data_IF_713163768986
#
_entry.id   IF_713163768986
#
_cell.length_a   1.000
_cell.length_b   1.000
_cell.length_c   1.000
_cell.angle_alpha   90.00
_cell.angle_beta   90.00
_cell.angle_gamma   90.00
#
_symmetry.space_group_name_H-M   'P 1'
#
loop_
_entity.id
_entity.type
_entity.pdbx_description
1 polymer ?
#
# COMPACT_ATOMS: atom_id res chain seq x y z
N UNK A 1 47.17 25.87 33.18
CA UNK A 1 45.78 26.21 32.34
C UNK A 1 45.55 25.63 31.37
N UNK A 2 45.23 24.24 31.06
CA UNK A 2 45.05 23.91 29.38
C UNK A 2 43.77 23.41 30.40
N UNK A 3 42.98 24.50 28.93
CA UNK A 3 41.23 24.59 28.25
C UNK A 3 41.09 23.32 27.78
N UNK A 4 40.10 22.45 28.21
CA UNK A 4 39.75 21.19 28.07
C UNK A 4 38.43 22.03 26.65
N UNK A 5 38.49 20.99 26.18
CA UNK A 5 37.54 21.79 25.04
C UNK A 5 36.51 20.54 24.93
N UNK A 6 35.01 20.90 25.29
CA UNK A 6 34.09 19.95 25.51
C UNK A 6 33.98 19.74 24.07
N UNK A 7 33.69 18.53 23.80
CA UNK A 7 33.19 18.10 22.55
C UNK A 7 31.80 17.77 22.39
N UNK A 8 31.50 18.54 21.78
CA UNK A 8 30.17 18.65 21.14
C UNK A 8 29.39 17.66 20.68
N UNK A 9 27.98 16.34 20.68
CA UNK A 9 27.89 15.31 19.83
C UNK A 9 26.92 15.56 18.82
N UNK A 10 27.80 15.33 17.78
CA UNK A 10 27.43 15.15 16.47
C UNK A 10 26.06 14.87 16.56
N UNK A 11 24.73 14.97 16.36
CA UNK A 11 23.67 14.61 16.09
C UNK A 11 23.59 14.04 14.41
N UNK A 12 24.13 12.69 14.10
CA UNK A 12 23.84 11.92 12.71
C UNK A 12 22.50 12.33 12.62
N UNK A 13 21.87 12.87 11.54
CA UNK A 13 20.84 13.00 10.83
C UNK A 13 21.21 11.47 10.59
N UNK A 14 19.62 10.32 10.53
CA UNK A 14 19.48 9.60 9.94
C UNK A 14 19.90 9.20 8.54
N UNK A 15 20.95 8.82 8.16
CA UNK A 15 21.55 7.92 6.81
C UNK A 15 20.06 7.20 6.27
N UNK A 16 19.85 8.62 4.90
CA UNK A 16 19.04 7.65 3.86
C UNK A 16 19.34 6.80 3.18
N UNK A 17 18.64 5.75 3.40
CA UNK A 17 19.47 4.57 2.09
C UNK A 17 19.52 5.04 1.05
N UNK A 18 20.99 5.10 0.69
CA UNK A 18 21.66 5.57 -0.45
C UNK A 18 20.90 4.59 -1.71
N UNK A 19 21.15 5.11 -3.38
CA UNK A 19 20.27 4.51 -4.35
C UNK A 19 20.95 3.12 -4.11
N UNK A 20 20.17 2.03 -3.45
CA UNK A 20 20.77 0.28 -4.43
C UNK A 20 20.33 0.43 -5.71
N UNK A 21 21.61 -0.33 -6.31
CA UNK A 21 21.63 -0.33 -7.62
C UNK A 21 20.31 -1.52 -8.15
N UNK A 22 19.31 -1.01 -8.00
CA UNK A 22 18.11 -1.73 -8.50
C UNK A 22 18.30 -0.82 -10.20
N UNK A 23 17.69 -2.12 -10.87
CA UNK A 23 17.87 -1.86 -12.09
C UNK A 23 16.25 -1.18 -12.33
N UNK A 24 15.81 -0.02 -14.10
CA UNK A 24 14.96 0.46 -13.86
C UNK A 24 13.16 -0.82 -14.22
N UNK A 25 12.72 -0.93 -12.79
CA UNK A 25 11.69 -1.11 -12.68
C UNK A 25 10.59 -0.73 -13.30
N UNK A 26 10.00 -1.25 -14.31
CA UNK A 26 8.71 -0.87 -15.03
C UNK A 26 7.19 -0.94 -14.21
N UNK A 27 7.30 -1.90 -13.12
CA UNK A 27 6.43 -2.06 -12.42
C UNK A 27 6.80 -2.41 -11.28
N UNK A 28 6.71 -1.92 -10.48
CA UNK A 28 7.41 -1.40 -9.01
C UNK A 28 5.50 -1.86 -7.89
N UNK A 29 5.91 -2.92 -7.23
CA UNK A 29 4.75 -3.49 -6.57
C UNK A 29 5.53 -2.73 -4.99
N UNK A 30 4.33 -2.14 -4.22
CA UNK A 30 4.65 -1.61 -2.97
C UNK A 30 4.13 -2.63 -1.71
N UNK A 31 4.62 -3.31 -1.28
CA UNK A 31 4.64 -4.07 -0.12
C UNK A 31 5.06 -3.94 1.51
N UNK A 32 4.04 -2.69 1.84
CA UNK A 32 4.19 -2.68 3.26
C UNK A 32 4.14 -3.91 4.18
N UNK A 33 5.38 -3.89 4.89
CA UNK A 33 5.35 -5.05 6.04
C UNK A 33 5.49 -5.04 7.79
N UNK A 34 4.56 -5.67 8.39
CA UNK A 34 4.65 -5.72 9.79
C UNK A 34 4.23 -6.79 10.62
N UNK A 35 5.12 -8.09 11.02
CA UNK A 35 5.02 -8.98 11.35
C UNK A 35 4.76 -10.16 10.30
N UNK A 36 4.87 -10.28 8.71
CA UNK A 36 4.59 -11.09 7.92
C UNK A 36 5.70 -12.14 7.71
N UNK A 37 6.62 -12.08 8.59
CA UNK A 37 7.64 -13.24 8.19
C UNK A 37 7.27 -14.91 7.44
N UNK A 38 5.96 -15.32 8.06
CA UNK A 38 5.32 -16.46 7.35
C UNK A 38 4.83 -16.04 5.48
N UNK A 39 4.52 -15.15 5.72
CA UNK A 39 3.62 -14.15 4.38
C UNK A 39 4.23 -14.23 3.04
N UNK A 40 5.31 -13.15 3.52
CA UNK A 40 5.98 -12.45 2.90
C UNK A 40 6.90 -13.19 1.65
N UNK A 41 7.63 -14.53 1.56
CA UNK A 41 7.89 -15.47 0.99
C UNK A 41 7.88 -15.88 0.11
N UNK A 42 5.93 -16.19 0.78
CA UNK A 42 5.32 -17.12 0.04
C UNK A 42 4.10 -15.86 -1.18
N UNK A 43 4.48 -15.07 -0.54
CA UNK A 43 3.87 -13.77 -1.90
C UNK A 43 4.69 -13.52 -2.89
N UNK A 44 6.16 -13.30 -2.57
CA UNK A 44 7.10 -12.70 -3.70
C UNK A 44 7.24 -14.29 -4.60
N UNK A 45 6.88 -15.25 -4.10
CA UNK A 45 7.54 -16.44 -4.71
C UNK A 45 6.16 -16.53 -6.32
N UNK A 46 4.61 -15.86 -5.30
CA UNK A 46 3.62 -16.01 -6.03
C UNK A 46 3.47 -15.11 -7.19
N UNK A 47 3.55 -14.04 -6.72
CA UNK A 47 3.91 -12.42 -7.59
C UNK A 47 5.09 -12.68 -8.78
N UNK A 48 6.43 -13.83 -8.65
CA UNK A 48 7.27 -13.86 -9.78
C UNK A 48 6.66 -14.80 -10.71
N UNK A 49 5.53 -15.64 -9.84
CA UNK A 49 5.23 -16.93 -10.77
C UNK A 49 4.43 -16.41 -11.39
N UNK A 50 4.02 -14.56 -11.75
CA UNK A 50 2.96 -13.87 -12.84
C UNK A 50 3.70 -14.02 -13.73
N UNK A 51 5.07 -13.85 -13.84
CA UNK A 51 6.23 -13.50 -15.16
C UNK A 51 5.25 -11.98 -15.51
N UNK A 52 5.70 -11.09 -14.83
CA UNK A 52 5.38 -9.84 -15.01
C UNK A 52 6.88 -8.70 -15.46
N UNK A 53 6.50 -8.23 -16.65
CA UNK A 53 8.46 -7.68 -17.29
C UNK A 53 8.13 -6.49 -16.41
N UNK A 54 9.72 -6.77 -16.24
CA UNK A 54 10.10 -5.22 -15.27
C UNK A 54 9.66 -5.11 -14.28
N UNK A 55 9.39 -6.34 -13.46
CA UNK A 55 8.63 -6.49 -11.82
C UNK A 55 10.18 -5.95 -10.80
N UNK A 56 9.70 -5.31 -9.96
CA UNK A 56 10.43 -4.74 -9.17
C UNK A 56 9.61 -4.85 -7.66
N UNK A 57 9.80 -4.93 -6.84
CA UNK A 57 9.59 -5.02 -5.60
C UNK A 57 9.86 -3.57 -4.39
N UNK A 58 8.85 -3.05 -3.81
CA UNK A 58 9.42 -1.58 -2.66
C UNK A 58 9.10 -2.44 -1.45
N UNK A 59 9.56 -2.78 -0.60
CA UNK A 59 9.63 -3.54 0.47
C UNK A 59 9.18 -2.45 1.77
N UNK A 60 8.28 -2.18 2.66
CA UNK A 60 8.83 -1.32 3.33
C UNK A 60 8.30 -1.91 5.00
N UNK A 61 9.36 -2.39 5.60
CA UNK A 61 9.31 -2.90 7.10
C UNK A 61 9.18 -2.27 8.14
N UNK A 62 7.73 -1.67 8.89
CA UNK A 62 7.72 -1.46 9.54
C UNK A 62 8.27 -1.74 11.15
N UNK A 63 9.50 -1.86 11.39
CA UNK A 63 10.06 -2.52 12.66
C UNK A 63 10.07 -4.12 13.31
N UNK A 64 9.47 -4.80 12.00
CA UNK A 64 8.98 -6.10 12.60
C UNK A 64 9.86 -7.11 13.67
N UNK A 65 9.41 -7.03 14.62
CA UNK A 65 10.14 -8.12 15.64
C UNK A 65 9.97 -9.65 15.79
N UNK A 66 9.76 -10.07 13.96
CA UNK A 66 9.82 -11.53 13.89
C UNK A 66 10.69 -12.14 12.96
N UNK A 67 11.44 -11.04 12.33
CA UNK A 67 12.52 -11.22 11.57
C UNK A 67 12.06 -11.55 9.73
N UNK A 68 10.76 -10.38 9.89
CA UNK A 68 10.34 -10.20 8.53
C UNK A 68 11.26 -9.40 7.75
N UNK A 69 12.19 -8.44 8.28
CA UNK A 69 13.00 -7.20 7.79
C UNK A 69 14.14 -8.23 7.37
N UNK A 70 14.64 -9.19 8.14
CA UNK A 70 15.97 -10.04 7.44
C UNK A 70 15.59 -10.87 6.06
N UNK A 71 14.27 -10.95 6.28
CA UNK A 71 13.99 -11.87 4.82
C UNK A 71 13.34 -11.47 3.90
N UNK A 72 13.29 -10.20 4.04
CA UNK A 72 12.81 -9.00 2.95
C UNK A 72 14.75 -9.06 2.04
N UNK A 73 15.23 -8.52 3.50
CA UNK A 73 17.15 -8.58 2.80
C UNK A 73 17.31 -9.76 2.26
N UNK A 74 17.01 -10.78 2.73
CA UNK A 74 17.39 -12.04 1.73
C UNK A 74 16.89 -12.54 0.47
N UNK A 75 15.46 -12.20 0.60
CA UNK A 75 14.77 -11.91 -0.51
C UNK A 75 15.46 -10.80 -1.65
N UNK A 76 16.35 -9.69 -1.26
CA UNK A 76 16.74 -8.76 -2.20
C UNK A 76 17.93 -9.51 -2.58
N UNK A 77 18.63 -10.47 -1.67
CA UNK A 77 19.80 -11.06 -2.31
C UNK A 77 19.55 -11.82 -3.30
N UNK A 78 18.57 -13.01 -3.33
CA UNK A 78 18.23 -14.26 -3.64
C UNK A 78 17.56 -13.39 -5.38
N UNK A 79 17.10 -11.99 -5.28
CA UNK A 79 16.50 -11.23 -7.01
C UNK A 79 17.08 -10.18 -6.92
N UNK A 80 18.23 -10.37 -7.23
CA UNK A 80 19.56 -9.36 -7.04
C UNK A 80 19.02 -8.05 -8.78
N UNK A 81 18.85 -6.71 -7.78
CA UNK A 81 17.95 -5.98 -8.65
C UNK A 81 16.25 -5.71 -8.72
N UNK A 82 15.64 -6.60 -8.19
CA UNK A 82 14.14 -6.46 -8.09
C UNK A 82 13.83 -5.99 -6.56
N UNK A 83 14.80 -5.73 -5.90
CA UNK A 83 13.46 -5.10 -4.55
C UNK A 83 14.99 -4.20 -4.06
N UNK A 84 13.87 -2.88 -3.97
CA UNK A 84 14.23 -2.05 -2.79
C UNK A 84 13.66 -2.47 -1.44
N UNK A 85 14.90 -2.52 0.01
CA UNK A 85 13.67 -2.82 1.23
C UNK A 85 14.22 -1.63 1.69
N UNK A 86 13.10 -1.20 2.95
CA UNK A 86 13.20 -0.35 3.67
C UNK A 86 12.62 -0.52 5.03
N UNK A 87 13.76 -0.59 5.97
CA UNK A 87 13.92 -0.86 7.62
C UNK A 87 13.36 0.85 8.29
N UNK A 88 11.93 0.42 8.69
CA UNK A 88 11.45 2.17 9.71
C UNK A 88 11.90 1.01 10.95
N UNK A 89 12.17 2.45 11.91
CA UNK A 89 12.81 2.30 13.40
C UNK A 89 11.77 1.95 14.10
N UNK A 90 10.19 1.45 13.96
CA UNK A 90 9.34 0.81 14.53
C UNK A 90 8.02 0.78 13.65
N UNK A 91 6.96 0.89 14.39
CA UNK A 91 5.27 0.33 13.79
C UNK A 91 5.06 1.76 13.89
N UNK A 92 5.56 2.40 12.87
CA UNK A 92 4.29 3.78 12.37
C UNK A 92 2.96 3.79 11.82
N UNK A 93 2.74 2.72 10.97
CA UNK A 93 1.17 2.38 10.35
C UNK A 93 1.02 2.52 9.16
N UNK A 94 0.66 1.76 8.23
CA UNK A 94 0.37 1.05 7.27
C UNK A 94 0.20 2.11 6.23
N UNK A 95 -0.47 3.04 6.56
CA UNK A 95 -0.83 4.48 5.26
C UNK A 95 0.61 5.05 5.10
N UNK A 96 1.31 5.70 6.06
CA UNK A 96 2.41 6.07 6.21
C UNK A 96 3.63 5.26 5.15
N UNK A 97 3.84 4.18 5.40
CA UNK A 97 4.37 2.80 4.85
C UNK A 97 4.05 2.74 3.59
N UNK A 98 2.92 2.88 3.03
CA UNK A 98 2.59 3.09 1.60
C UNK A 98 2.83 4.36 1.26
N UNK A 99 2.51 5.48 1.95
CA UNK A 99 3.28 6.46 1.36
C UNK A 99 4.60 6.98 0.82
N UNK A 100 5.46 6.46 1.82
CA UNK A 100 6.90 5.88 1.71
C UNK A 100 7.25 5.19 0.31
N UNK A 101 6.76 3.88 0.44
CA UNK A 101 6.91 3.00 -0.72
C UNK A 101 6.47 3.80 -2.59
N UNK A 102 5.72 4.02 -2.37
CA UNK A 102 4.56 4.96 -3.35
C UNK A 102 5.44 6.19 -3.68
N UNK A 103 5.92 6.76 -2.93
CA UNK A 103 7.22 8.13 -3.39
C UNK A 103 8.21 7.39 -3.97
N UNK A 104 8.76 6.27 -3.15
CA UNK A 104 9.70 5.53 -3.54
C UNK A 104 10.10 4.99 -5.42
N UNK A 105 8.24 4.90 -5.75
CA UNK A 105 8.34 3.76 -6.69
C UNK A 105 8.04 5.28 -7.75
N UNK A 106 7.70 6.28 -7.47
CA UNK A 106 7.82 7.02 -8.53
C UNK A 106 9.35 7.41 -8.92
N UNK A 107 9.70 7.67 -7.66
CA UNK A 107 11.12 8.55 -7.45
C UNK A 107 12.34 7.23 -8.48
N UNK A 108 11.82 5.61 -8.67
CA UNK A 108 12.62 5.19 -9.45
C UNK A 108 12.36 4.82 -10.53
N UNK A 109 11.50 6.11 -11.19
CA UNK A 109 10.83 5.83 -12.43
C UNK A 109 9.89 4.91 -12.48
N UNK A 110 9.56 4.15 -12.24
CA UNK A 110 8.72 2.95 -12.38
C UNK A 110 7.27 3.59 -13.38
N UNK A 111 7.01 3.11 -14.28
CA UNK A 111 6.06 3.32 -15.25
C UNK A 111 4.26 3.35 -14.70
N UNK A 112 4.12 1.90 -13.84
CA UNK A 112 3.03 1.18 -13.36
C UNK A 112 3.53 0.93 -11.52
N UNK A 113 2.94 1.32 -10.51
CA UNK A 113 3.14 1.37 -9.72
C UNK A 113 1.40 0.64 -8.90
N UNK A 114 1.74 -0.81 -8.21
CA UNK A 114 1.02 -1.85 -7.45
C UNK A 114 0.96 -1.39 -6.02
N UNK A 115 -0.01 -1.18 -5.13
CA UNK A 115 -0.22 -1.71 -3.76
C UNK A 115 -0.47 -2.78 -3.47
N UNK A 116 0.18 -3.78 -3.00
CA UNK A 116 -0.66 -4.76 -2.44
C UNK A 116 -0.01 -5.27 -0.80
N UNK A 117 -1.33 -5.72 0.24
CA UNK A 117 -0.75 -6.40 0.89
C UNK A 117 -0.01 -7.80 1.39
N UNK A 118 0.87 -7.67 2.43
CA UNK A 118 1.60 -8.95 2.52
C UNK A 118 0.96 -10.08 3.07
N UNK A 119 -0.55 -10.04 3.24
CA UNK A 119 -0.81 -10.74 4.44
C UNK A 119 -1.90 -12.44 3.14
N UNK A 120 -1.23 -12.26 1.65
CA UNK A 120 -1.94 -13.23 1.29
C UNK A 120 -3.31 -12.79 0.61
N UNK A 121 -4.30 -11.64 1.14
CA UNK A 121 -5.65 -11.57 0.84
C UNK A 121 -5.79 -10.79 -0.31
N UNK A 122 -4.46 -10.45 -0.62
CA UNK A 122 -5.16 -9.68 -2.54
C UNK A 122 -4.49 -11.07 -3.54
N UNK A 123 -5.05 -11.71 -3.85
CA UNK A 123 -4.93 -12.71 -5.08
C UNK A 123 -3.29 -13.15 -6.05
N UNK A 124 -1.99 -12.43 -6.08
CA UNK A 124 -1.15 -12.27 -7.27
C UNK A 124 -1.82 -12.29 -8.52
N UNK A 125 -2.64 -13.61 -8.91
CA UNK A 125 -3.08 -13.92 -10.19
C UNK A 125 -3.98 -12.61 -10.96
N UNK A 126 -4.35 -11.84 -9.70
CA UNK A 126 -5.32 -10.82 -10.17
C UNK A 126 -4.37 -9.46 -11.03
N UNK A 127 -2.68 -9.82 -10.56
CA UNK A 127 -2.25 -8.66 -10.53
C UNK A 127 -1.53 -8.34 -12.71
N UNK A 128 -1.83 -9.68 -13.22
CA UNK A 128 -1.78 -8.87 -14.65
C UNK A 128 -3.11 -8.46 -15.22
N UNK A 129 -3.86 -8.85 -15.01
CA UNK A 129 -5.11 -8.06 -15.71
C UNK A 129 -5.44 -6.62 -14.81
N UNK A 130 -5.19 -6.11 -13.53
CA UNK A 130 -5.00 -5.27 -12.88
C UNK A 130 -4.16 -4.12 -13.67
N UNK A 131 -2.70 -4.86 -14.04
CA UNK A 131 -1.54 -4.01 -14.61
C UNK A 131 -2.00 -3.64 -16.02
N UNK A 132 -2.73 -4.44 -16.87
CA UNK A 132 -3.22 -5.08 -18.33
C UNK A 132 -4.14 -3.47 -18.44
N UNK A 133 -5.16 -2.71 -17.43
CA UNK A 133 -6.40 -1.84 -17.45
C UNK A 133 -5.40 -0.86 -17.80
N UNK A 134 -4.16 -0.31 -16.68
CA UNK A 134 -3.82 0.91 -16.83
C UNK A 134 -3.15 1.14 -18.16
N UNK A 135 -3.60 0.99 -19.45
CA UNK A 135 -3.27 0.71 -20.85
C UNK A 135 -4.79 1.91 -21.11
N UNK A 136 -5.77 1.69 -19.92
CA UNK A 136 -6.92 2.59 -20.98
C UNK A 136 -7.44 3.71 -19.48
N UNK A 137 -6.56 3.18 -18.14
CA UNK A 137 -7.34 4.04 -17.24
C UNK A 137 -6.06 4.79 -16.61
N UNK A 138 -5.63 5.84 -15.73
CA UNK A 138 -5.16 6.25 -14.88
C UNK A 138 -5.19 5.36 -13.23
N UNK A 139 -6.16 5.32 -13.08
CA UNK A 139 -6.20 4.17 -12.03
C UNK A 139 -7.03 2.92 -12.07
N UNK A 140 -6.51 1.92 -11.37
CA UNK A 140 -6.92 0.63 -11.41
C UNK A 140 -7.27 0.45 -9.68
N UNK A 141 -8.85 -0.23 -9.48
CA UNK A 141 -8.99 -0.30 -7.98
C UNK A 141 -9.20 -1.59 -8.05
N UNK A 142 -8.77 -3.02 -7.75
CA UNK A 142 -9.41 -3.97 -7.12
C UNK A 142 -10.29 -3.90 -6.42
N UNK A 143 -11.79 -4.39 -6.76
CA UNK A 143 -13.41 -4.22 -5.98
C UNK A 143 -13.55 -5.21 -5.30
N UNK A 144 -13.88 -5.41 -3.94
CA UNK A 144 -14.84 -6.42 -3.61
C UNK A 144 -16.43 -5.97 -3.91
N UNK A 145 -16.61 -4.96 -4.35
CA UNK A 145 -18.36 -4.46 -4.60
C UNK A 145 -18.73 -4.02 -5.94
N UNK A 146 -17.93 -4.68 -6.86
CA UNK A 146 -18.13 -4.54 -8.47
C UNK A 146 -18.49 -6.00 -8.64
N UNK A 147 -19.59 -6.01 -9.63
CA UNK A 147 -20.09 -7.39 -10.54
C UNK A 147 -18.88 -8.34 -10.78
N UNK A 148 -19.09 -9.79 -10.31
CA UNK A 148 -18.11 -10.54 -10.13
C UNK A 148 -16.90 -10.24 -8.73
N UNK A 149 -17.23 -9.24 -7.78
CA UNK A 149 -16.37 -9.22 -7.09
C UNK A 149 -16.94 -9.80 -5.59
N UNK A 150 -15.98 -9.89 -4.75
CA UNK A 150 -16.54 -10.70 -3.21
C UNK A 150 -15.51 -10.48 -2.28
N UNK A 151 -16.18 -11.82 -0.73
CA UNK A 151 -14.96 -11.73 -0.18
C UNK A 151 -15.18 -13.12 0.08
N UNK A 152 -14.18 -13.39 1.08
CA UNK A 152 -14.22 -14.75 0.96
C UNK A 152 -15.70 -15.95 1.62
N UNK A 153 -15.94 -17.01 1.04
CA UNK A 153 -17.46 -17.22 2.03
C UNK A 153 -16.64 -17.53 3.57
N UNK A 154 -15.99 -17.77 4.14
CA UNK A 154 -15.34 -18.22 5.29
C UNK A 154 -15.58 -16.80 6.19
N UNK A 155 -15.60 -15.78 5.57
CA UNK A 155 -16.40 -13.95 6.50
C UNK A 155 -17.03 -14.84 7.40
N UNK A 156 -17.32 -14.33 8.42
CA UNK A 156 -19.00 -14.19 9.37
C UNK A 156 -19.49 -12.92 8.41
N UNK A 157 -21.16 -13.29 8.46
CA UNK A 157 -22.10 -12.15 8.16
C UNK A 157 -21.44 -10.82 8.69
N UNK A 158 -21.83 -10.68 9.85
CA UNK A 158 -21.40 -9.78 10.85
C UNK A 158 -20.16 -8.84 9.82
N UNK A 159 -19.03 -9.50 9.65
CA UNK A 159 -17.83 -8.76 9.17
C UNK A 159 -18.42 -8.48 7.97
N UNK A 160 -18.82 -8.95 7.16
CA UNK A 160 -19.65 -8.69 5.66
C UNK A 160 -20.29 -7.64 5.74
N UNK A 161 -21.18 -7.54 6.73
CA UNK A 161 -21.59 -6.30 6.88
C UNK A 161 -21.28 -5.09 7.32
N UNK A 162 -20.56 -4.84 8.69
CA UNK A 162 -19.45 -4.14 8.78
C UNK A 162 -18.79 -3.51 8.13
N UNK A 163 -17.98 -4.72 7.50
CA UNK A 163 -17.30 -3.49 5.88
C UNK A 163 -18.21 -3.11 4.78
N UNK A 164 -19.11 -3.47 4.36
CA UNK A 164 -20.22 -3.04 3.42
C UNK A 164 -20.56 -1.83 3.59
N UNK A 165 -21.37 -1.59 4.79
CA UNK A 165 -21.74 -0.23 5.09
C UNK A 165 -20.96 0.48 5.43
N UNK A 166 -19.21 0.35 6.28
CA UNK A 166 -18.52 1.10 6.25
C UNK A 166 -18.23 1.72 4.84
N UNK A 167 -17.74 1.06 4.14
CA UNK A 167 -17.59 1.93 2.81
C UNK A 167 -19.05 2.21 1.98
N UNK A 168 -20.09 1.90 1.99
CA UNK A 168 -21.24 2.86 1.78
C UNK A 168 -21.13 4.04 2.53
N UNK A 169 -21.18 4.19 3.88
CA UNK A 169 -20.84 5.33 4.76
C UNK A 169 -19.37 6.28 4.56
N UNK A 170 -18.20 5.59 4.22
CA UNK A 170 -17.41 6.39 3.56
C UNK A 170 -17.36 6.92 2.31
N UNK A 171 -17.87 6.35 1.37
CA UNK A 171 -18.62 6.71 -0.05
C UNK A 171 -19.61 8.04 0.09
N UNK A 172 -20.53 8.13 0.78
CA UNK A 172 -21.35 9.01 0.74
C UNK A 172 -20.57 9.62 1.74
N UNK A 173 -20.25 9.55 2.47
CA UNK A 173 -19.51 11.55 3.20
C UNK A 173 -18.78 11.76 2.36
N UNK A 174 -17.91 11.43 1.28
CA UNK A 174 -16.54 11.30 0.41
C UNK A 174 -17.54 12.01 -0.84
N UNK A 175 -18.39 11.37 -1.40
CA UNK A 175 -19.26 11.20 -2.67
C UNK A 175 -18.10 10.74 -3.40
N UNK A 176 -17.59 9.41 -2.85
CA UNK A 176 -16.50 8.86 -4.01
C UNK A 176 -17.82 8.04 -4.90
N UNK A 177 -17.41 7.73 -6.02
CA UNK A 177 -18.28 6.85 -6.95
C UNK A 177 -18.15 5.96 -7.39
N UNK A 178 -16.49 5.50 -6.90
CA UNK A 178 -15.39 3.97 -7.08
C UNK A 178 -16.95 2.90 -5.65
N UNK A 179 -17.17 1.79 -6.56
CA UNK A 179 -17.82 0.90 -5.40
C UNK A 179 -16.74 0.91 -4.37
N UNK A 180 -15.65 0.61 -4.22
CA UNK A 180 -14.73 0.02 -3.48
C UNK A 180 -13.37 1.18 -2.49
N UNK A 181 -14.48 2.04 -1.86
CA UNK A 181 -13.40 3.29 -1.73
C UNK A 181 -12.51 2.80 -0.42
N UNK A 182 -12.55 1.48 0.33
CA UNK A 182 -11.65 1.04 1.18
C UNK A 182 -10.62 0.16 0.38
N UNK A 183 -10.52 -0.18 -0.78
CA UNK A 183 -9.87 -1.34 -1.05
C UNK A 183 -8.21 -0.89 -0.88
N UNK A 184 -7.80 -2.07 -0.74
CA UNK A 184 -5.87 -1.35 -0.67
C UNK A 184 -5.58 -2.69 -1.73
N UNK A 185 -5.79 -2.83 -2.73
CA UNK A 185 -5.05 -3.00 -4.26
C UNK A 185 -5.57 -2.68 -5.17
N UNK A 186 -4.60 -1.87 -5.63
CA UNK A 186 -4.77 -0.77 -6.95
C UNK A 186 -3.31 -0.58 -7.30
N UNK A 187 -3.66 -0.49 -9.16
CA UNK A 187 -2.43 -0.22 -9.51
C UNK A 187 -2.50 1.24 -10.16
N UNK A 188 -1.66 1.53 -10.10
CA UNK A 188 -1.56 3.10 -10.67
C UNK A 188 -0.49 3.77 -11.75
N UNK A 189 -1.08 4.83 -12.59
CA UNK A 189 0.41 5.04 -13.42
C UNK A 189 0.76 6.00 -12.86
N UNK A 190 2.21 6.33 -13.08
CA UNK A 190 3.12 7.12 -12.04
C UNK A 190 2.58 8.42 -12.23
N UNK A 191 2.24 9.07 -13.73
CA UNK A 191 1.51 10.42 -13.40
C UNK A 191 0.09 10.59 -12.35
N UNK A 192 -0.42 9.71 -12.60
CA UNK A 192 -1.65 9.49 -11.53
C UNK A 192 -1.34 9.78 -10.29
N UNK A 193 -0.55 9.40 -10.03
CA UNK A 193 0.37 9.00 -7.87
C UNK A 193 1.08 10.81 -8.07
N UNK A 194 1.78 11.19 -9.01
CA UNK A 194 2.34 12.43 -9.06
C UNK A 194 1.30 14.00 -8.95
N UNK A 195 0.10 13.46 -10.03
CA UNK A 195 -0.77 14.08 -10.11
C UNK A 195 -1.88 14.44 -8.46
N UNK A 196 -1.74 13.03 -8.05
CA UNK A 196 -2.77 13.41 -6.37
C UNK A 196 -1.97 13.98 -5.46
N UNK A 197 -0.41 13.53 -5.42
CA UNK A 197 0.64 13.60 -4.50
C UNK A 197 0.59 13.40 -3.34
N UNK A 198 1.15 12.66 -3.35
CA UNK A 198 1.11 11.09 -2.42
C UNK A 198 1.68 11.95 -1.22
N UNK A 199 3.09 12.86 -1.23
CA UNK A 199 3.79 13.70 0.09
C UNK A 199 2.42 14.62 0.48
N UNK A 200 0.77 14.97 0.32
CA UNK A 200 -0.10 15.79 0.64
C UNK A 200 -1.19 14.87 1.01
N UNK A 201 -0.76 13.13 1.61
CA UNK A 201 -1.58 12.92 2.25
C UNK A 201 -2.01 13.00 3.62
N UNK A 202 -3.00 12.65 4.26
CA UNK A 202 -3.27 13.48 5.47
C UNK A 202 -3.87 12.47 6.59
N UNK A 203 -3.87 11.15 5.43
CA UNK A 203 -4.39 9.97 6.57
C UNK A 203 -3.07 8.64 6.55
N UNK A 204 -3.30 8.63 7.74
CA UNK A 204 -1.64 7.42 7.90
C UNK A 204 -2.79 6.19 8.44
N UNK A 205 -3.96 5.87 8.61
CA UNK A 205 -4.74 4.79 9.05
C UNK A 205 -5.67 4.11 8.11
N UNK A 206 -6.55 3.34 8.58
CA UNK A 206 -7.53 3.00 7.43
C UNK A 206 -7.90 4.19 6.63
N UNK A 207 -8.21 5.37 6.93
CA UNK A 207 -8.73 6.44 6.08
C UNK A 207 -8.00 6.54 4.42
N UNK A 208 -6.38 5.98 4.76
CA UNK A 208 -5.71 6.41 4.03
C UNK A 208 -5.58 6.46 2.58
N UNK A 209 -6.42 4.98 2.38
CA UNK A 209 -7.28 4.31 0.75
C UNK A 209 -8.63 4.96 0.38
N UNK A 210 -9.13 5.60 1.40
CA UNK A 210 -10.14 6.36 0.75
C UNK A 210 -10.13 7.89 0.33
N UNK A 211 -8.70 8.25 0.93
CA UNK A 211 -8.47 9.59 0.63
C UNK A 211 -7.58 9.55 -0.69
N UNK A 212 -7.24 8.66 -1.06
CA UNK A 212 -6.58 7.77 -2.49
C UNK A 212 -7.48 8.17 -3.41
N UNK A 213 -8.90 7.59 -2.89
CA UNK A 213 -9.88 7.14 -4.08
C UNK A 213 -10.47 8.91 -3.85
N UNK A 214 -10.82 9.67 -3.10
CA UNK A 214 -11.43 10.77 -2.84
C UNK A 214 -10.12 11.91 -4.11
N UNK A 215 -8.87 11.83 -3.98
CA UNK A 215 -7.98 13.03 -4.62
C UNK A 215 -7.89 12.24 -6.04
N UNK A 216 -8.04 11.21 -6.14
CA UNK A 216 -8.21 10.31 -7.84
C UNK A 216 -9.81 11.23 -8.47
N UNK A 217 -10.09 11.13 -7.70
CA UNK A 217 -12.02 12.00 -8.39
C UNK A 217 -12.03 13.07 -8.27
N UNK A 218 -10.89 14.09 -7.29
CA UNK A 218 -10.98 15.10 -7.62
C UNK A 218 -9.96 15.89 -8.54
N UNK A 219 -9.42 15.05 -8.63
CA UNK A 219 -7.91 15.27 -9.73
C UNK A 219 -8.56 15.00 -11.04
N UNK A 220 -9.84 14.32 -11.38
CA UNK A 220 -10.59 14.35 -12.52
C UNK A 220 -9.95 13.09 -13.17
N UNK A 221 -8.84 12.34 -13.07
CA UNK A 221 -8.72 10.91 -12.97
C UNK A 221 -9.54 9.41 -13.41
N UNK A 222 -9.17 9.01 -14.67
CA UNK A 222 -9.44 7.82 -14.94
C UNK A 222 -9.71 6.74 -13.70
N UNK A 223 -10.51 6.51 -13.28
CA UNK A 223 -10.47 5.19 -12.05
C UNK A 223 -11.56 4.12 -12.61
N UNK A 224 -11.36 3.25 -12.44
CA UNK A 224 -11.84 1.76 -13.35
C UNK A 224 -11.98 0.88 -11.97
N UNK A 225 -12.66 -0.06 -12.19
CA UNK A 225 -12.90 -1.34 -10.64
C UNK A 225 -12.39 -2.43 -12.20
N UNK A 226 -11.87 -3.40 -11.18
CA UNK A 226 -11.53 -5.01 -11.13
C UNK A 226 -12.25 -5.92 -10.47
N UNK A 227 -13.04 -6.56 -10.75
CA UNK A 227 -13.64 -7.75 -9.18
C UNK A 227 -12.77 -8.74 -9.07
N UNK A 228 -12.38 -8.89 -7.88
CA UNK A 228 -12.03 -9.62 -7.28
C UNK A 228 -12.59 -10.38 -6.04
N UNK A 229 -11.98 -11.45 -5.91
CA UNK A 229 -12.20 -12.03 -4.12
C UNK A 229 -11.53 -12.07 -3.37
N UNK A 230 -11.68 -10.84 -2.22
CA UNK A 230 -10.69 -10.88 -0.81
C UNK A 230 -10.42 -12.28 -0.34
N UNK A 231 -9.71 -12.73 -0.23
CA UNK A 231 -9.15 -13.91 0.49
C UNK A 231 -9.14 -13.89 2.13
N UNK A 232 -9.37 -14.85 2.70
CA UNK A 232 -9.08 -15.04 4.55
C UNK A 232 -7.46 -14.50 4.42
N UNK A 233 -7.29 -14.11 5.16
CA UNK A 233 -5.71 -13.81 5.73
C UNK A 233 -5.22 -15.06 5.91
N UNK A 234 -4.17 -15.51 5.67
CA UNK A 234 -3.67 -16.58 6.20
C UNK A 234 -3.00 -16.51 7.39
N UNK A 235 -2.68 -15.42 7.95
CA UNK A 235 -1.88 -15.11 9.64
C UNK A 235 -2.80 -13.85 10.20
N UNK A 236 -2.43 -13.53 11.22
CA UNK A 236 -3.11 -12.48 11.75
C UNK A 236 -4.35 -12.00 11.79
N UNK A 237 -4.70 -11.37 13.30
CA UNK A 237 -6.08 -10.85 13.01
C UNK A 237 -6.78 -9.32 12.23
N UNK A 238 -7.78 -9.44 12.43
CA UNK A 238 -8.10 -7.84 11.48
C UNK A 238 -8.11 -6.74 13.34
N UNK A 239 -7.28 -5.24 12.70
CA UNK A 239 -7.14 -4.82 13.50
C UNK A 239 -8.38 -3.47 13.59
N UNK A 240 -9.52 -3.44 12.88
CA UNK A 240 -10.04 -2.81 12.57
C UNK A 240 -11.06 -3.10 13.83
N UNK A 241 -11.95 -1.85 14.49
CA UNK A 241 -12.20 -1.48 15.76
C UNK A 241 -13.03 -0.39 15.34
N UNK A 242 -14.41 -0.20 16.14
CA UNK A 242 -15.44 1.09 16.08
C UNK A 242 -15.16 2.03 16.18
N UNK A 243 -13.48 2.42 17.36
CA UNK A 243 -13.44 3.22 17.57
C UNK A 243 -12.64 3.84 16.28
N UNK A 244 -11.73 3.09 15.48
CA UNK A 244 -10.94 3.52 14.80
C UNK A 244 -11.74 3.51 13.42
N UNK A 245 -12.58 3.23 12.94
CA UNK A 245 -13.97 3.42 11.88
C UNK A 245 -14.34 4.88 12.19
N UNK A 246 -14.74 5.20 13.83
CA UNK A 246 -15.52 6.47 14.03
C UNK A 246 -14.18 7.39 13.75
N UNK A 247 -13.08 7.01 14.42
CA UNK A 247 -11.98 8.12 14.25
C UNK A 247 -11.91 8.71 12.68
N UNK A 248 -11.68 7.79 11.93
CA UNK A 248 -11.45 7.42 10.40
C UNK A 248 -12.09 8.86 9.83
N UNK A 249 -14.15 8.22 10.58
CA UNK A 249 -14.82 9.16 9.41
C UNK A 249 -14.77 10.95 9.93
N UNK A 250 -14.53 10.79 11.00
CA UNK A 250 -14.58 12.49 11.46
C UNK A 250 -13.72 12.86 11.21
N UNK A 251 -12.52 12.26 10.46
CA UNK A 251 -11.65 12.79 9.98
C UNK A 251 -11.23 12.71 8.02
N UNK A 252 -12.31 12.05 7.44
CA UNK A 252 -12.98 12.16 6.11
C UNK A 252 -14.03 12.96 5.88
N UNK A 253 -14.45 13.73 6.80
CA UNK A 253 -15.68 14.32 6.84
C UNK A 253 -14.95 16.13 6.89
N UNK A 254 -13.64 15.86 7.63
CA UNK A 254 -12.97 16.83 7.64
C UNK A 254 -12.16 17.46 6.15
N UNK A 255 -11.83 15.79 5.47
CA UNK A 255 -11.52 16.28 4.21
C UNK A 255 -11.71 16.50 3.17
N UNK A 256 -13.38 16.41 3.31
CA UNK A 256 -14.22 17.05 1.98
C UNK A 256 -14.71 18.08 2.32
N UNK A 257 -14.23 18.88 3.83
CA UNK A 257 -14.56 20.66 4.01
C UNK A 257 -13.78 21.10 3.81
N UNK A 258 -12.06 20.67 3.86
CA UNK A 258 -11.12 21.36 3.47
C UNK A 258 -10.01 21.11 2.63
N UNK A 259 -10.44 19.50 1.65
CA UNK A 259 -9.74 18.92 0.86
C UNK A 259 -10.11 19.38 -0.81
#
# INVERSE_FOLDING_TARGET
>A
MTRETADEPVTREPEQPGPTDVGPMKVAIVVPTYNEAETLPLLIEKVVAQDIPGLGFIVVDDGSPDGTGDIADRLADDFPGMFLVVHREGKLGLGTAYMMGLQMAVDTGAEQIVEMDADLSHPPEVLPALISKLDSADVVVASRYTDGGGVDPAWGWGRKQFSHWGNVGIRRVLGIKVKDATAGFKAFRREGLETIGISRMRLTGFGFQAEVAFRCQKAGLKVVELPYVFMERTAGKSKMSFAIAFEAFIKLTWLRVRG
#
